data_IF_637835135725
#
_entry.id   IF_637835135725
#
_cell.length_a   1.000
_cell.length_b   1.000
_cell.length_c   1.000
_cell.angle_alpha   90.00
_cell.angle_beta   90.00
_cell.angle_gamma   90.00
#
_symmetry.space_group_name_H-M   'P 1'
#
loop_
_entity.id
_entity.type
_entity.pdbx_description
1 polymer ?
#
# COMPACT_ATOMS: atom_id res chain seq x y z
N UNK A 1 -9.90 4.87 1.86
CA UNK A 1 -8.09 5.07 1.10
C UNK A 1 -6.81 4.11 1.79
N UNK A 2 -6.18 4.01 1.28
CA UNK A 2 -5.21 3.26 2.02
C UNK A 2 -3.81 4.15 2.37
N UNK A 3 -3.30 3.73 3.53
CA UNK A 3 -2.22 4.45 3.72
C UNK A 3 -0.82 3.66 2.98
N UNK A 4 -0.51 4.41 2.43
CA UNK A 4 0.50 4.22 1.65
C UNK A 4 2.07 4.42 1.98
N UNK A 5 2.27 5.41 2.80
CA UNK A 5 3.37 5.32 3.59
C UNK A 5 3.30 6.19 4.76
N UNK A 6 3.86 5.86 5.97
CA UNK A 6 3.97 6.85 7.10
C UNK A 6 5.54 7.57 7.28
N UNK A 7 5.76 8.84 7.83
CA UNK A 7 6.99 9.10 7.79
C UNK A 7 6.81 9.39 9.63
N UNK A 8 7.88 9.40 10.39
CA UNK A 8 8.36 10.21 11.63
C UNK A 8 9.35 10.86 11.57
N UNK A 9 9.22 11.97 11.90
CA UNK A 9 10.51 12.59 12.70
C UNK A 9 10.11 13.07 13.83
N UNK A 10 11.59 13.11 14.41
CA UNK A 10 12.03 13.96 15.39
C UNK A 10 12.89 14.83 15.35
N UNK A 11 12.91 15.98 15.71
CA UNK A 11 13.54 17.15 15.94
C UNK A 11 13.93 17.81 16.99
N UNK A 12 15.11 18.33 17.21
CA UNK A 12 15.55 18.89 18.35
C UNK A 12 15.15 20.37 18.19
N UNK A 13 14.15 20.36 18.19
CA UNK A 13 13.76 22.09 18.02
C UNK A 13 12.38 22.52 18.84
N UNK A 14 12.27 23.77 19.24
CA UNK A 14 11.38 24.24 20.69
C UNK A 14 10.23 24.34 19.91
N UNK A 15 9.47 23.09 19.78
CA UNK A 15 7.74 23.42 19.57
C UNK A 15 7.49 24.99 19.92
N UNK A 16 7.20 25.55 20.51
CA UNK A 16 7.05 26.84 20.73
C UNK A 16 7.36 28.09 20.23
N UNK A 17 8.89 28.09 19.29
CA UNK A 17 9.45 28.55 18.61
C UNK A 17 8.62 28.87 16.67
N UNK A 18 8.27 27.50 16.57
CA UNK A 18 7.89 27.43 15.23
C UNK A 18 6.30 27.65 15.20
N UNK A 19 6.27 28.35 13.88
CA UNK A 19 5.18 28.51 13.45
C UNK A 19 4.35 27.51 13.18
N UNK A 20 3.52 26.76 13.64
CA UNK A 20 3.07 25.19 13.01
C UNK A 20 2.00 25.27 12.24
N UNK A 21 0.81 25.94 11.68
CA UNK A 21 0.33 26.45 10.42
C UNK A 21 0.89 26.56 9.31
N UNK A 22 2.65 27.27 9.19
CA UNK A 22 3.49 27.29 8.18
C UNK A 22 4.48 25.92 7.70
N UNK A 23 4.55 24.99 9.31
CA UNK A 23 5.14 24.00 9.50
C UNK A 23 5.03 22.91 8.52
N UNK A 24 2.68 22.90 8.89
CA UNK A 24 2.44 21.85 8.98
C UNK A 24 1.99 21.89 7.07
N UNK A 25 1.87 23.14 6.66
CA UNK A 25 1.85 23.47 5.13
C UNK A 25 2.84 22.72 4.64
N UNK A 26 3.88 23.36 4.82
CA UNK A 26 5.47 23.47 4.07
C UNK A 26 5.98 21.55 4.21
N UNK A 27 5.66 21.54 5.29
CA UNK A 27 5.73 19.79 5.18
C UNK A 27 4.57 18.80 4.28
N UNK A 28 3.29 19.06 4.58
CA UNK A 28 2.06 18.68 3.40
C UNK A 28 2.73 18.95 1.82
N UNK A 29 2.90 20.03 1.18
CA UNK A 29 3.67 20.72 0.05
C UNK A 29 4.91 19.36 -0.37
N UNK A 30 5.71 19.70 0.47
CA UNK A 30 6.75 19.43 0.33
C UNK A 30 6.84 17.57 -0.09
N UNK A 31 6.11 16.58 0.88
CA UNK A 31 5.48 15.64 1.26
C UNK A 31 5.33 15.37 0.17
N UNK A 32 3.93 16.15 -0.23
CA UNK A 32 3.26 15.64 -1.49
C UNK A 32 3.54 15.47 -3.01
N UNK A 33 4.82 16.82 -2.85
CA UNK A 33 5.58 16.92 -4.22
C UNK A 33 6.11 15.52 -4.32
N UNK A 34 6.45 14.77 -3.90
CA UNK A 34 7.53 13.56 -3.70
C UNK A 34 6.59 12.26 -4.23
N UNK A 35 5.45 12.08 -3.08
CA UNK A 35 4.37 11.35 -2.49
C UNK A 35 3.69 11.15 -4.11
N UNK A 36 3.17 12.11 -4.62
CA UNK A 36 2.59 11.79 -6.19
C UNK A 36 3.53 11.60 -7.52
N UNK A 37 4.82 12.00 -7.36
CA UNK A 37 5.45 11.44 -8.56
C UNK A 37 5.90 9.86 -8.45
N UNK A 38 6.30 9.62 -7.09
CA UNK A 38 6.34 8.04 -6.40
C UNK A 38 5.19 6.96 -6.62
N UNK A 39 4.29 7.52 -6.56
CA UNK A 39 3.11 6.58 -5.87
C UNK A 39 1.84 6.83 -7.65
N UNK A 40 2.33 7.80 -8.40
CA UNK A 40 2.12 8.31 -9.90
C UNK A 40 -0.06 8.56 -9.58
N UNK A 41 0.42 9.24 -8.24
CA UNK A 41 -1.25 10.02 -8.15
C UNK A 41 -1.34 10.85 -7.12
N UNK A 42 -2.61 11.56 -7.17
CA UNK A 42 -2.67 12.49 -6.55
C UNK A 42 -3.21 11.81 -4.67
N UNK A 43 -1.91 11.97 -3.94
CA UNK A 43 -1.93 11.49 -2.43
C UNK A 43 -2.29 12.74 -1.86
N UNK A 44 -3.08 12.28 -0.50
CA UNK A 44 -3.23 13.13 0.42
C UNK A 44 -2.21 13.11 1.76
N UNK A 45 -1.91 14.08 2.24
CA UNK A 45 -0.67 14.02 3.17
C UNK A 45 -1.37 14.63 4.59
N UNK A 46 -1.39 13.67 5.82
CA UNK A 46 -1.94 14.09 6.98
C UNK A 46 -0.44 14.60 8.09
N UNK A 47 -0.83 15.81 8.36
CA UNK A 47 1.05 16.10 9.12
C UNK A 47 -0.10 16.18 10.32
N UNK A 48 1.14 15.46 12.00
CA UNK A 48 0.49 15.88 13.25
C UNK A 48 2.23 16.17 13.75
N UNK A 49 1.88 17.13 14.18
CA UNK A 49 3.22 18.20 15.10
C UNK A 49 2.64 17.43 16.90
N UNK A 50 3.56 17.16 17.56
CA UNK A 50 3.52 16.94 18.75
C UNK A 50 4.55 17.88 19.50
N UNK A 51 3.43 18.25 20.29
CA UNK A 51 4.52 19.17 21.89
C UNK A 51 5.39 18.58 22.51
N UNK A 52 6.43 19.53 23.08
CA UNK A 52 7.73 18.71 23.18
C UNK A 52 9.41 19.42 22.51
N UNK A 53 9.98 18.29 21.90
CA UNK A 53 10.92 18.71 20.66
C UNK A 53 9.84 18.15 19.40
N UNK A 54 10.00 19.17 18.85
CA UNK A 54 9.00 18.82 17.04
C UNK A 54 9.29 17.58 16.94
N UNK A 55 8.03 16.77 16.89
CA UNK A 55 7.75 15.29 16.58
C UNK A 55 6.47 15.57 15.40
N UNK A 56 7.15 14.94 14.47
CA UNK A 56 6.20 15.03 13.20
C UNK A 56 5.57 14.09 12.57
N UNK A 57 4.53 13.45 12.36
CA UNK A 57 3.67 12.36 11.85
C UNK A 57 3.64 12.87 10.21
N UNK A 58 3.77 12.19 9.44
CA UNK A 58 3.36 12.40 7.73
C UNK A 58 2.58 11.22 7.23
N UNK A 59 1.33 11.18 7.02
CA UNK A 59 0.70 9.98 6.69
C UNK A 59 0.16 10.32 5.22
N UNK A 60 0.91 9.17 4.25
CA UNK A 60 0.56 9.28 2.58
C UNK A 60 -0.70 8.60 2.47
N UNK A 61 -1.73 9.09 2.15
CA UNK A 61 -3.01 8.30 1.88
C UNK A 61 -3.32 8.36 -0.04
N UNK A 62 -3.60 7.11 -0.07
CA UNK A 62 -3.98 7.09 -1.65
C UNK A 62 -4.75 5.67 -1.82
N UNK A 63 -4.70 5.44 -3.81
CA UNK A 63 -5.44 4.41 -3.83
C UNK A 63 -4.41 2.99 -3.89
N UNK A 64 -4.39 1.59 -3.35
CA UNK A 64 -3.70 0.71 -3.52
C UNK A 64 -3.07 0.75 -4.74
N UNK A 65 -4.26 0.31 -5.69
CA UNK A 65 -4.59 -0.50 -6.99
C UNK A 65 -3.71 0.66 -8.12
N UNK A 66 -3.44 2.34 -8.01
CA UNK A 66 -3.72 3.21 -8.55
C UNK A 66 -1.69 2.60 -8.64
N UNK A 67 -1.29 2.73 -7.17
CA UNK A 67 0.16 2.38 -7.09
C UNK A 67 0.88 1.14 -7.89
N UNK A 68 -0.33 0.11 -7.20
CA UNK A 68 0.22 -1.02 -8.18
C UNK A 68 0.15 -1.26 -9.63
N UNK A 69 -0.95 -0.86 -10.11
CA UNK A 69 -0.73 -0.18 -11.47
C UNK A 69 0.62 -0.43 -12.68
N UNK A 70 1.63 0.10 -12.10
CA UNK A 70 2.88 0.52 -12.65
C UNK A 70 3.71 -0.94 -12.52
N UNK A 71 3.68 -1.57 -11.88
CA UNK A 71 4.29 -2.98 -11.46
C UNK A 71 3.61 -4.38 -12.31
N UNK A 72 4.55 -5.45 -12.42
CA UNK A 72 3.88 -6.53 -13.55
C UNK A 72 3.01 -7.78 -12.48
N UNK A 73 3.12 -7.34 -11.39
CA UNK A 73 1.99 -8.54 -10.43
C UNK A 73 1.54 -8.07 -9.05
N UNK A 74 0.71 -8.16 -8.47
CA UNK A 74 0.44 -7.21 -6.96
C UNK A 74 1.30 -7.75 -6.04
N UNK A 75 1.66 -8.54 -5.62
CA UNK A 75 2.53 -9.02 -5.06
C UNK A 75 3.97 -8.39 -5.25
N UNK A 76 4.59 -8.11 -6.58
CA UNK A 76 5.72 -7.40 -6.73
C UNK A 76 5.45 -5.52 -6.28
N UNK A 77 4.17 -5.50 -6.74
CA UNK A 77 3.84 -3.97 -6.72
C UNK A 77 3.66 -3.28 -4.88
N UNK A 78 3.21 -4.26 -4.37
CA UNK A 78 3.79 -4.51 -2.80
C UNK A 78 4.63 -3.95 -2.49
N UNK A 79 5.63 -4.98 -2.86
CA UNK A 79 7.25 -5.32 -2.40
C UNK A 79 7.75 -3.41 -3.03
N UNK A 80 7.51 -3.44 -4.03
CA UNK A 80 8.14 -2.04 -4.80
C UNK A 80 7.15 -0.77 -3.45
N UNK A 81 6.12 -0.84 -3.37
CA UNK A 81 5.41 0.41 -2.96
C UNK A 81 5.94 0.44 -1.43
N UNK A 82 6.60 -0.39 -0.78
CA UNK A 82 6.93 -0.55 0.61
C UNK A 82 8.28 -0.06 0.15
N UNK A 83 9.26 -0.17 -0.72
CA UNK A 83 10.95 0.58 -1.25
C UNK A 83 10.51 1.57 -1.69
N UNK A 84 9.34 2.45 -2.20
CA UNK A 84 8.69 3.65 -2.49
C UNK A 84 8.51 4.55 -1.19
N UNK A 85 7.64 3.64 -0.07
CA UNK A 85 7.68 4.31 1.13
C UNK A 85 9.37 4.86 1.80
N UNK A 86 10.37 4.04 1.27
CA UNK A 86 11.44 4.34 2.33
C UNK A 86 12.52 5.24 1.45
N UNK A 87 12.34 5.22 0.35
CA UNK A 87 12.74 6.28 -0.88
C UNK A 87 12.12 7.60 -0.50
N UNK A 88 10.22 7.66 -0.26
CA UNK A 88 9.85 8.66 0.20
C UNK A 88 10.76 9.34 1.04
N UNK A 89 10.91 8.17 2.47
CA UNK A 89 11.58 8.78 3.97
C UNK A 89 12.47 10.09 3.47
N UNK A 90 13.90 8.65 2.75
CA UNK A 90 15.17 9.51 2.19
C UNK A 90 15.08 10.78 1.45
N UNK A 91 14.03 11.06 0.33
CA UNK A 91 14.12 12.14 -0.38
C UNK A 91 13.28 13.54 0.57
N UNK A 92 12.73 13.30 1.19
CA UNK A 92 11.92 14.16 2.07
C UNK A 92 12.68 14.66 3.13
N UNK A 93 13.25 13.47 3.96
CA UNK A 93 14.51 14.06 4.87
C UNK A 93 15.76 14.70 4.30
N UNK A 94 16.49 14.37 3.00
CA UNK A 94 17.41 15.06 2.05
C UNK A 94 16.57 16.83 1.71
N UNK A 95 15.86 16.46 1.45
CA UNK A 95 15.11 18.25 1.19
C UNK A 95 15.16 19.32 2.10
N UNK A 96 14.54 18.41 3.22
CA UNK A 96 14.32 19.35 4.87
C UNK A 96 15.61 19.86 4.88
N UNK A 97 16.65 18.94 4.99
CA UNK A 97 18.09 18.95 5.16
C UNK A 97 18.66 20.28 4.56
N UNK A 98 18.26 19.67 2.78
CA UNK A 98 18.74 21.18 1.98
C UNK A 98 17.77 22.64 2.10
N UNK A 99 16.96 22.73 2.52
CA UNK A 99 16.36 23.82 2.89
C UNK A 99 16.62 24.44 4.44
N UNK A 100 17.90 24.07 4.97
CA UNK A 100 18.10 24.48 5.75
C UNK A 100 18.56 24.23 7.04
N UNK A 101 17.76 23.11 7.47
CA UNK A 101 17.61 22.65 8.58
C UNK A 101 19.14 21.58 8.66
N UNK A 102 19.74 21.82 9.78
CA UNK A 102 20.74 21.10 10.20
C UNK A 102 21.08 19.79 10.70
N UNK A 103 21.42 18.58 9.90
CA UNK A 103 21.43 16.86 10.18
C UNK A 103 21.49 16.81 11.64
N UNK A 104 22.51 17.56 12.39
CA UNK A 104 22.13 17.17 13.92
C UNK A 104 21.19 17.35 14.30
N UNK A 105 20.20 18.59 13.95
CA UNK A 105 18.86 18.84 14.62
C UNK A 105 17.76 17.26 14.06
N UNK A 106 17.80 16.83 13.58
CA UNK A 106 17.33 15.47 12.77
C UNK A 106 16.89 14.43 13.99
N UNK A 107 17.11 14.26 15.09
CA UNK A 107 17.07 13.41 15.88
C UNK A 107 16.65 11.51 15.51
N UNK A 108 15.94 11.34 14.75
CA UNK A 108 14.76 10.44 14.26
C UNK A 108 14.41 11.04 13.03
N UNK A 109 14.50 9.75 11.88
CA UNK A 109 13.74 10.13 11.02
C UNK A 109 13.16 8.10 10.44
N UNK A 110 12.23 7.82 10.64
CA UNK A 110 11.52 6.61 9.89
C UNK A 110 10.70 6.07 9.45
N UNK A 111 10.37 5.41 8.71
CA UNK A 111 9.14 5.08 8.04
C UNK A 111 8.40 4.01 8.82
N UNK A 112 7.18 4.06 9.11
CA UNK A 112 5.94 3.52 10.15
C UNK A 112 5.22 2.67 8.91
N UNK A 113 4.45 1.95 9.65
CA UNK A 113 3.95 0.30 9.39
C UNK A 113 2.76 0.74 8.42
N UNK A 114 3.08 0.75 7.13
CA UNK A 114 1.68 1.30 6.06
C UNK A 114 0.58 -0.42 5.50
N UNK A 115 -0.12 -0.04 5.17
CA UNK A 115 -1.03 -1.22 4.52
C UNK A 115 -0.75 -1.97 3.45
N UNK A 116 0.80 -1.65 2.72
CA UNK A 116 1.54 -2.49 2.18
C UNK A 116 2.48 -3.60 2.80
N UNK A 117 2.61 -2.79 3.82
CA UNK A 117 3.29 -3.84 5.20
C UNK A 117 2.81 -5.17 5.86
N UNK A 118 1.44 -4.77 5.80
CA UNK A 118 0.34 -5.14 6.51
C UNK A 118 -0.11 -6.69 5.31
N UNK A 119 -0.67 -6.02 4.10
CA UNK A 119 -0.55 -6.89 3.11
C UNK A 119 0.58 -8.34 3.02
N UNK A 120 1.67 -7.77 2.67
CA UNK A 120 2.75 -8.35 2.56
C UNK A 120 3.36 -9.23 3.62
N UNK A 121 3.07 -9.14 5.10
CA UNK A 121 2.63 -10.00 5.90
C UNK A 121 1.98 -11.34 6.33
N UNK A 122 0.69 -10.78 5.29
CA UNK A 122 -0.19 -11.78 4.88
C UNK A 122 0.12 -12.63 3.75
N UNK A 123 0.21 -12.09 2.53
CA UNK A 123 1.39 -12.94 1.42
C UNK A 123 1.59 -13.69 1.87
N UNK A 124 2.89 -13.73 2.91
CA UNK A 124 4.53 -14.41 3.53
C UNK A 124 3.25 -15.15 3.86
N UNK A 125 2.75 -14.80 5.20
CA UNK A 125 1.89 -15.96 5.41
C UNK A 125 1.08 -17.20 4.60
N UNK A 126 0.70 -16.83 3.83
CA UNK A 126 0.19 -17.47 2.50
C UNK A 126 1.68 -18.20 2.19
N UNK A 127 2.54 -18.05 1.79
CA UNK A 127 3.63 -18.57 1.05
C UNK A 127 4.12 -19.75 1.84
N UNK A 128 4.14 -19.48 3.38
CA UNK A 128 4.27 -20.35 4.33
C UNK A 128 3.34 -21.38 4.92
N UNK A 129 2.33 -20.90 4.89
CA UNK A 129 1.54 -22.20 4.52
C UNK A 129 1.48 -23.16 3.62
N UNK A 130 1.80 -22.47 2.44
CA UNK A 130 1.62 -23.45 0.89
C UNK A 130 3.02 -24.08 1.09
N UNK A 131 3.78 -23.63 1.62
CA UNK A 131 5.09 -24.63 1.13
C UNK A 131 5.78 -25.80 2.21
N UNK A 132 4.39 -25.45 3.45
CA UNK A 132 4.20 -26.67 4.32
C UNK A 132 3.51 -27.95 3.82
N UNK A 133 4.29 -29.27 4.04
CA UNK A 133 4.38 -30.30 3.18
C UNK A 133 3.43 -31.43 4.60
N UNK A 134 3.83 -31.37 5.71
CA UNK A 134 3.30 -32.20 6.34
C UNK A 134 2.12 -30.80 7.57
N UNK A 135 1.09 -30.62 7.54
CA UNK A 135 0.21 -30.11 8.56
C UNK A 135 -0.58 -30.70 9.38
N UNK A 136 -0.95 -30.77 10.34
CA UNK A 136 -2.13 -31.88 10.98
C UNK A 136 -3.23 -30.60 10.69
N UNK A 137 -5.19 -31.29 10.40
CA UNK A 137 -5.96 -30.74 9.97
C UNK A 137 -6.10 -29.49 11.15
N UNK A 138 -5.55 -29.65 12.49
CA UNK A 138 -6.20 -28.93 13.35
C UNK A 138 -5.36 -27.65 13.25
N UNK A 139 -3.91 -27.97 12.84
CA UNK A 139 -2.85 -26.94 12.74
C UNK A 139 -3.36 -25.98 11.22
N UNK A 140 -3.71 -27.04 10.49
CA UNK A 140 -4.01 -26.16 8.56
C UNK A 140 -5.37 -24.93 9.00
N UNK A 141 -6.32 -25.94 10.18
CA UNK A 141 -7.76 -25.13 10.45
C UNK A 141 -6.83 -23.48 11.54
N UNK A 142 -5.96 -23.83 12.21
CA UNK A 142 -5.92 -23.10 12.90
C UNK A 142 -4.90 -21.61 12.20
N UNK A 143 -4.02 -21.85 11.04
CA UNK A 143 -3.23 -20.87 10.20
C UNK A 143 -4.02 -20.56 9.63
N UNK A 144 -5.13 -20.96 8.63
CA UNK A 144 -6.24 -20.79 7.97
C UNK A 144 -7.14 -19.39 8.27
N UNK A 145 -7.42 -19.75 9.96
CA UNK A 145 -8.11 -19.06 10.65
C UNK A 145 -7.76 -17.33 10.79
N UNK A 146 -6.22 -17.90 11.08
CA UNK A 146 -5.52 -16.67 11.49
C UNK A 146 -5.11 -15.89 9.98
N UNK A 147 -5.29 -16.29 8.98
CA UNK A 147 -4.61 -15.76 7.51
C UNK A 147 -6.00 -14.95 7.39
N UNK A 148 -7.63 -15.89 7.07
CA UNK A 148 -8.69 -15.29 7.06
C UNK A 148 -8.94 -14.12 7.80
N UNK A 149 -8.64 -14.20 9.49
CA UNK A 149 -8.73 -12.98 10.43
C UNK A 149 -7.95 -11.77 9.49
N UNK A 150 -7.00 -11.68 9.16
CA UNK A 150 -6.08 -11.16 8.31
C UNK A 150 -6.46 -10.44 7.21
N UNK A 151 -7.05 -11.18 6.72
CA UNK A 151 -7.18 -10.70 5.30
C UNK A 151 -8.64 -9.64 5.57
N UNK A 152 -9.81 -10.04 6.33
CA UNK A 152 -10.93 -9.51 7.21
C UNK A 152 -10.69 -8.11 7.29
N UNK A 153 -9.47 -8.06 7.97
CA UNK A 153 -9.12 -7.02 8.67
C UNK A 153 -8.48 -5.80 7.50
N UNK A 154 -7.86 -6.45 6.76
CA UNK A 154 -7.36 -5.60 5.88
C UNK A 154 -8.56 -5.33 4.92
N UNK A 155 -9.52 -5.58 4.35
CA UNK A 155 -10.45 -5.83 3.34
C UNK A 155 -11.20 -4.40 4.15
N UNK A 156 -11.67 -4.76 5.15
CA UNK A 156 -12.49 -3.82 6.07
C UNK A 156 -12.03 -2.23 6.08
N UNK A 157 -10.74 -2.37 6.14
CA UNK A 157 -9.98 -1.11 6.67
C UNK A 157 -9.66 -0.38 4.66
N UNK A 158 -9.65 -0.57 3.79
CA UNK A 158 -9.26 -0.48 2.32
C UNK A 158 -10.65 -0.31 2.20
N UNK A 159 -10.55 1.25 0.67
CA UNK A 159 -11.48 1.00 -0.07
C UNK A 159 -12.29 -0.45 -0.85
N UNK A 160 -13.73 -0.63 -1.00
CA UNK A 160 -14.12 -1.28 -1.87
C UNK A 160 -12.87 -1.60 -3.02
N UNK A 161 -12.60 -0.95 -3.67
CA UNK A 161 -11.59 -1.36 -4.82
C UNK A 161 -10.55 -1.75 -4.30
N UNK A 162 -9.41 -0.92 -3.86
CA UNK A 162 -8.32 -2.03 -3.27
C UNK A 162 -8.32 -2.99 -2.39
N UNK A 163 -9.46 -3.11 -1.75
CA UNK A 163 -10.35 -4.76 -0.79
C UNK A 163 -10.23 -5.55 -2.17
N UNK A 164 -11.52 -5.17 -3.52
CA UNK A 164 -11.31 -6.28 -4.26
C UNK A 164 -10.30 -6.37 -4.69
N UNK A 165 -9.11 -5.61 -5.42
CA UNK A 165 -8.14 -6.02 -5.79
C UNK A 165 -7.07 -6.83 -5.36
N UNK A 166 -7.11 -6.46 -4.19
CA UNK A 166 -6.15 -7.33 -2.70
C UNK A 166 -7.13 -8.80 -3.16
N UNK A 167 -8.16 -8.67 -2.80
CA UNK A 167 -8.82 -10.42 -2.56
C UNK A 167 -8.67 -11.22 -4.01
N UNK A 168 -8.43 -10.33 -4.80
CA UNK A 168 -8.37 -11.21 -6.00
C UNK A 168 -6.88 -11.85 -6.38
N UNK A 169 -6.07 -10.95 -5.59
CA UNK A 169 -5.05 -11.28 -5.80
C UNK A 169 -4.36 -13.08 -5.16
N UNK A 170 -5.50 -13.07 -4.04
CA UNK A 170 -5.45 -14.41 -3.64
C UNK A 170 -6.24 -15.36 -3.91
N UNK A 171 -5.83 -16.73 -3.35
CA UNK A 171 -6.49 -17.66 -3.43
C UNK A 171 -7.98 -17.75 -2.67
N UNK A 172 -9.05 -18.14 -2.96
CA UNK A 172 -10.53 -18.12 -2.74
C UNK A 172 -10.58 -19.27 -0.99
N UNK A 173 -9.63 -20.04 -1.07
CA UNK A 173 -9.48 -20.45 0.30
C UNK A 173 -8.74 -19.61 1.35
N UNK A 174 -8.29 -18.79 0.88
CA UNK A 174 -8.12 -17.82 2.07
C UNK A 174 -8.81 -16.57 2.35
N UNK A 175 -10.10 -16.62 1.43
CA UNK A 175 -11.08 -15.24 1.60
C UNK A 175 -11.99 -15.75 3.24
N UNK A 176 -12.15 -14.22 3.67
CA UNK A 176 -12.62 -14.62 4.89
C UNK A 176 -14.30 -14.87 4.51
N UNK A 177 -14.55 -15.78 5.44
CA UNK A 177 -16.39 -16.85 5.41
C UNK A 177 -17.38 -15.90 5.47
N UNK A 178 -17.11 -14.25 5.63
CA UNK A 178 -18.54 -13.44 5.82
C UNK A 178 -18.71 -13.28 4.15
N UNK A 179 -20.14 -13.28 4.02
CA UNK A 179 -20.59 -12.99 2.64
C UNK A 179 -20.23 -11.73 2.04
N UNK A 180 -19.54 -10.80 2.77
CA UNK A 180 -19.77 -9.36 2.06
C UNK A 180 -19.05 -9.14 0.96
N UNK A 181 -17.29 -9.73 1.25
CA UNK A 181 -16.47 -9.95 0.28
C UNK A 181 -16.20 -10.40 -1.14
N UNK A 182 -16.31 -11.81 -0.89
CA UNK A 182 -17.10 -12.54 -2.00
C UNK A 182 -17.87 -11.34 -3.15
N UNK A 183 -19.01 -10.67 -2.47
CA UNK A 183 -19.69 -9.99 -3.50
C UNK A 183 -18.93 -8.97 -4.51
N UNK A 184 -18.41 -7.83 -3.44
CA UNK A 184 -17.64 -7.40 -4.31
C UNK A 184 -15.96 -7.41 -4.70
N UNK A 185 -15.51 -8.79 -5.02
CA UNK A 185 -13.90 -9.31 -5.42
C UNK A 185 -14.66 -9.83 -6.71
N UNK A 186 -16.08 -9.96 -7.09
CA UNK A 186 -16.33 -10.48 -8.26
C UNK A 186 -16.74 -9.44 -8.95
N UNK A 187 -17.17 -8.27 -8.53
CA UNK A 187 -16.98 -6.87 -9.42
C UNK A 187 -15.68 -6.66 -10.12
N UNK A 188 -14.76 -6.91 -9.06
CA UNK A 188 -13.08 -6.45 -9.72
C UNK A 188 -12.22 -7.68 -10.04
N UNK A 189 -12.63 -8.85 -9.97
CA UNK A 189 -12.12 -9.99 -10.81
C UNK A 189 -12.02 -9.71 -11.90
N UNK A 190 -12.97 -9.28 -13.34
CA UNK A 190 -12.94 -8.73 -14.33
C UNK A 190 -12.04 -7.29 -14.99
N UNK A 191 -11.59 -6.56 -13.95
CA UNK A 191 -10.95 -5.49 -14.11
C UNK A 191 -9.44 -5.65 -13.45
N UNK A 192 -8.99 -6.89 -12.79
CA UNK A 192 -8.03 -7.24 -12.08
C UNK A 192 -6.65 -7.45 -13.68
N UNK A 193 -5.82 -7.51 -14.02
CA UNK A 193 -5.06 -7.92 -14.65
C UNK A 193 -4.88 -9.55 -14.79
N UNK A 194 -4.66 -9.80 -15.84
CA UNK A 194 -4.68 -11.30 -16.16
C UNK A 194 -3.30 -12.04 -15.40
N UNK A 195 -2.68 -10.93 -15.21
CA UNK A 195 -1.14 -11.03 -14.11
C UNK A 195 -1.29 -11.60 -12.72
N UNK A 196 -2.42 -10.81 -12.63
CA UNK A 196 -3.18 -10.57 -10.77
C UNK A 196 -4.12 -11.73 -10.62
N UNK A 197 -4.77 -12.23 -11.37
CA UNK A 197 -5.15 -13.66 -11.20
C UNK A 197 -4.74 -14.96 -11.07
N UNK A 198 -4.80 -15.36 -9.69
CA UNK A 198 -4.53 -16.77 -9.32
C UNK A 198 -5.01 -17.84 -10.21
N UNK A 199 -4.74 -17.89 -11.83
CA UNK A 199 -4.89 -18.84 -12.31
C UNK A 199 -6.01 -20.01 -12.22
N UNK A 200 -6.78 -19.88 -12.24
CA UNK A 200 -8.43 -20.83 -12.18
C UNK A 200 -8.24 -21.53 -13.79
N UNK A 201 -8.62 -22.83 -14.52
CA UNK A 201 -9.04 -23.07 -15.31
C UNK A 201 -10.08 -22.35 -15.81
N UNK A 202 -10.69 -21.52 -15.92
CA UNK A 202 -12.02 -20.87 -16.41
C UNK A 202 -11.89 -21.33 -17.62
N UNK A 203 -12.96 -22.25 -17.27
CA UNK A 203 -13.51 -23.00 -18.83
C UNK A 203 -13.81 -22.34 -19.84
N UNK A 204 -13.13 -22.24 -21.08
CA UNK A 204 -12.61 -21.58 -21.84
C UNK A 204 -14.17 -20.97 -22.56
N UNK A 205 -14.26 -20.15 -22.69
CA UNK A 205 -15.43 -18.79 -23.31
C UNK A 205 -14.80 -18.18 -24.49
N UNK A 206 -14.56 -18.38 -25.76
CA UNK A 206 -13.88 -18.14 -26.38
C UNK A 206 -14.15 -16.78 -26.90
N UNK A 207 -13.43 -15.62 -25.80
CA UNK A 207 -13.73 -14.47 -26.04
C UNK A 207 -12.51 -13.59 -27.42
N UNK A 208 -12.64 -13.24 -28.58
CA UNK A 208 -11.62 -13.01 -29.50
C UNK A 208 -10.64 -11.82 -28.43
N UNK A 209 -9.33 -12.19 -28.45
CA UNK A 209 -8.49 -11.38 -28.16
C UNK A 209 -8.07 -9.78 -29.23
N UNK A 210 -9.17 -8.93 -29.13
CA UNK A 210 -9.05 -7.82 -29.82
C UNK A 210 -7.98 -6.48 -29.54
N UNK A 211 -7.02 -6.92 -30.15
CA UNK A 211 -5.42 -6.27 -29.80
C UNK A 211 -5.50 -4.80 -30.11
N UNK A 212 -5.92 -3.86 -29.24
CA UNK A 212 -6.06 -2.42 -29.89
C UNK A 212 -4.94 -1.30 -29.63
N UNK A 213 -3.65 -2.17 -30.32
CA UNK A 213 -2.75 -1.28 -30.52
C UNK A 213 -2.14 -1.19 -31.86
N UNK A 214 -2.80 -2.12 -32.61
CA UNK A 214 -2.43 -1.90 -33.68
C UNK A 214 -3.78 -0.68 -35.03
N UNK A 215 -4.16 0.10 -34.63
CA UNK A 215 -4.69 0.46 -35.50
C UNK A 215 -4.21 2.33 -35.82
N UNK A 216 -3.25 2.35 -36.45
CA UNK A 216 -3.06 3.54 -37.23
C UNK A 216 -4.19 3.44 -38.33
N UNK A 217 -5.09 4.62 -37.90
CA UNK A 217 -6.12 5.10 -38.77
C UNK A 217 -4.92 6.07 -39.99
N UNK A 218 -4.78 5.64 -40.77
CA UNK A 218 -4.05 6.71 -41.73
C UNK A 218 -5.64 7.86 -42.15
N UNK A 219 -4.98 9.29 -42.13
CA UNK A 219 -5.53 10.50 -42.56
C UNK A 219 -4.63 11.42 -43.18
#
# INVERSE_FOLDING_TARGET
>A
MALLAGLDFHFDLDFNEIPLQEAEVYLEELTSKYANLIYGQQTKIYVRLEEGSLKVTLAVVGVLYIGIGQYGSFRSGIDYMIKDAKSLNSLVTSEIVKNGMNEADIIESKKMHCDPDRIRRVLLAIDRLESKQELSKSELDKELSKIRTSVRNICSSLSEEDAGFFATSIKEDYWPQDREIPYFVERYKLVAREEDIVHYPVASIDIPRVNKALQRTSR
#
